data_IF_961685033643
#
_entry.id   IF_961685033643
#
_cell.length_a   1.000
_cell.length_b   1.000
_cell.length_c   1.000
_cell.angle_alpha   90.00
_cell.angle_beta   90.00
_cell.angle_gamma   90.00
#
_symmetry.space_group_name_H-M   'P 1'
#
loop_
_entity.id
_entity.type
_entity.pdbx_description
1 polymer ?
#
# COMPACT_ATOMS: atom_id res chain seq x y z
N UNK A 1 -14.01 4.43 -20.85
CA UNK A 1 -12.85 5.17 -20.96
C UNK A 1 -12.88 6.03 -19.61
N UNK A 2 -11.99 5.75 -18.80
CA UNK A 2 -12.04 6.34 -17.60
C UNK A 2 -11.34 7.57 -17.90
N UNK A 3 -11.82 9.06 -17.87
CA UNK A 3 -11.36 10.08 -17.43
C UNK A 3 -11.17 10.32 -16.28
N UNK A 4 -9.94 10.90 -15.72
CA UNK A 4 -9.27 11.32 -14.09
C UNK A 4 -8.62 10.62 -13.78
N UNK A 5 -7.83 10.84 -12.57
CA UNK A 5 -6.89 10.55 -11.96
C UNK A 5 -6.56 9.14 -11.09
N UNK A 6 -6.25 8.48 -11.07
CA UNK A 6 -5.87 7.05 -10.75
C UNK A 6 -6.10 7.29 -9.26
N UNK A 7 -6.63 6.39 -8.78
CA UNK A 7 -6.59 5.96 -7.32
C UNK A 7 -4.88 5.61 -6.18
N UNK A 8 -4.51 6.58 -5.48
CA UNK A 8 -3.14 6.35 -5.26
C UNK A 8 -3.75 5.39 -3.78
N UNK A 9 -2.90 4.42 -3.87
CA UNK A 9 -3.26 3.12 -2.74
C UNK A 9 -1.72 3.25 -2.02
N UNK A 10 -1.63 3.42 -0.94
CA UNK A 10 -0.77 2.72 -0.01
C UNK A 10 -0.80 1.10 0.31
N UNK A 11 0.05 0.37 -0.26
CA UNK A 11 0.68 -1.19 -0.02
C UNK A 11 1.63 -1.52 1.28
N UNK A 12 0.75 -2.29 2.35
CA UNK A 12 1.92 -2.54 3.00
C UNK A 12 3.06 -3.52 2.55
N UNK A 13 3.82 -3.94 3.22
CA UNK A 13 5.14 -4.75 2.55
C UNK A 13 4.64 -5.80 2.34
N UNK A 14 3.29 -6.64 3.14
CA UNK A 14 2.96 -7.65 3.35
C UNK A 14 2.17 -8.17 2.12
N UNK A 15 1.46 -7.10 1.41
CA UNK A 15 0.93 -7.08 0.32
C UNK A 15 1.73 -6.79 -0.64
N UNK A 16 2.99 -6.14 -0.90
CA UNK A 16 3.45 -5.70 -1.89
C UNK A 16 4.26 -7.64 -2.11
N UNK A 17 4.13 -8.57 -1.10
CA UNK A 17 4.94 -9.56 -1.71
C UNK A 17 3.95 -10.53 -1.75
N UNK A 18 2.59 -10.59 -1.62
CA UNK A 18 1.60 -10.93 -2.06
C UNK A 18 1.40 -10.70 -4.11
N UNK A 19 1.35 -9.84 -4.37
CA UNK A 19 1.64 -8.96 -5.55
C UNK A 19 3.36 -9.53 -6.12
N UNK A 20 4.13 -9.01 -6.07
CA UNK A 20 5.27 -8.96 -6.84
C UNK A 20 6.14 -10.11 -6.57
N UNK A 21 5.88 -11.10 -5.55
CA UNK A 21 6.56 -12.20 -5.27
C UNK A 21 5.60 -13.29 -5.70
N UNK A 22 4.73 -14.00 -4.61
CA UNK A 22 3.68 -15.22 -4.72
C UNK A 22 3.02 -15.38 -5.35
N UNK A 23 2.19 -14.07 -6.24
CA UNK A 23 1.73 -13.64 -7.03
C UNK A 23 -0.22 -14.33 -6.54
N UNK A 24 -0.59 -14.05 -5.47
CA UNK A 24 -1.66 -14.45 -4.39
C UNK A 24 -3.03 -14.05 -5.12
N UNK A 25 -3.61 -15.38 -5.49
CA UNK A 25 -4.73 -14.93 -5.94
C UNK A 25 -5.82 -14.33 -6.02
N UNK A 26 -5.78 -13.56 -4.46
CA UNK A 26 -6.62 -12.59 -3.76
C UNK A 26 -6.46 -11.46 -4.11
N UNK A 27 -4.90 -11.11 -4.85
CA UNK A 27 -4.26 -9.98 -5.19
C UNK A 27 -4.39 -9.89 -7.05
N UNK A 28 -5.03 -10.84 -7.77
CA UNK A 28 -4.94 -10.75 -9.12
C UNK A 28 -5.94 -9.53 -9.63
N UNK A 29 -7.30 -8.98 -9.14
CA UNK A 29 -7.78 -7.95 -9.61
C UNK A 29 -6.97 -6.99 -9.24
N UNK A 30 -6.18 -6.56 -7.98
CA UNK A 30 -5.24 -5.18 -7.80
C UNK A 30 -4.55 -5.22 -8.81
N UNK A 31 -3.53 -6.59 -9.05
CA UNK A 31 -2.53 -6.43 -9.68
C UNK A 31 -3.15 -6.01 -11.10
N UNK A 32 -3.78 -6.71 -12.03
CA UNK A 32 -4.61 -6.20 -13.03
C UNK A 32 -5.07 -4.58 -13.58
N UNK A 33 -5.88 -4.00 -12.10
CA UNK A 33 -5.99 -2.60 -12.18
C UNK A 33 -4.52 -1.93 -11.64
N UNK A 34 -3.83 -2.20 -11.32
CA UNK A 34 -2.61 -1.74 -11.02
C UNK A 34 -1.70 -1.50 -12.54
N UNK A 35 -1.53 -2.75 -13.70
CA UNK A 35 -1.19 -2.48 -15.02
C UNK A 35 -1.72 -1.64 -15.36
N UNK A 36 -3.39 -1.76 -15.40
CA UNK A 36 -4.26 -1.12 -16.37
C UNK A 36 -3.90 0.62 -16.18
N UNK A 37 -3.44 0.89 -14.83
CA UNK A 37 -3.64 2.67 -14.52
C UNK A 37 -4.28 3.04 -13.45
N UNK A 38 -5.41 2.27 -13.23
CA UNK A 38 -6.86 2.31 -12.47
C UNK A 38 -6.04 2.72 -10.92
N UNK A 39 -4.96 2.18 -10.57
CA UNK A 39 -4.75 2.59 -9.16
C UNK A 39 -3.02 2.66 -9.54
N UNK A 40 -2.70 3.46 -8.54
CA UNK A 40 -1.30 4.06 -8.69
C UNK A 40 -0.95 3.66 -7.38
N UNK A 41 -0.45 2.83 -7.04
CA UNK A 41 0.54 2.42 -6.21
C UNK A 41 1.83 3.81 -5.40
N UNK A 42 1.93 3.77 -4.44
CA UNK A 42 2.94 5.20 -3.81
C UNK A 42 3.79 4.65 -2.69
N UNK A 43 4.55 5.00 -2.82
CA UNK A 43 5.98 4.77 -1.67
C UNK A 43 6.61 5.79 -1.28
N UNK A 44 7.04 6.08 0.11
CA UNK A 44 7.96 6.71 0.13
C UNK A 44 9.68 5.87 0.33
N UNK A 45 10.73 6.90 0.56
CA UNK A 45 12.15 6.04 0.71
C UNK A 45 12.43 4.88 2.12
N UNK A 46 11.34 5.27 2.99
CA UNK A 46 11.58 4.47 4.24
C UNK A 46 10.95 3.02 4.28
N UNK A 47 9.63 3.59 3.03
CA UNK A 47 8.65 2.41 3.51
C UNK A 47 9.40 1.24 1.78
N UNK A 48 10.10 2.17 0.98
CA UNK A 48 10.68 1.48 0.05
C UNK A 48 11.84 0.81 0.72
N UNK A 49 12.39 1.11 0.94
CA UNK A 49 13.85 0.30 2.02
C UNK A 49 13.27 -0.94 2.89
N UNK A 50 12.22 -0.87 3.42
CA UNK A 50 11.50 -1.52 3.98
C UNK A 50 11.29 -3.13 3.38
N UNK A 51 10.76 -2.92 1.87
CA UNK A 51 10.19 -4.04 1.15
C UNK A 51 11.57 -4.51 0.70
N UNK A 52 13.00 -3.40 0.15
CA UNK A 52 13.81 -4.23 0.34
C UNK A 52 14.86 -5.27 0.77
N UNK A 53 14.57 -4.74 2.46
CA UNK A 53 14.87 -5.53 3.29
C UNK A 53 14.60 -6.52 3.06
N UNK A 54 13.12 -6.70 3.16
CA UNK A 54 12.15 -7.99 3.82
C UNK A 54 12.40 -8.90 2.55
N UNK A 55 12.65 -8.34 1.37
CA UNK A 55 13.27 -9.19 0.13
C UNK A 55 14.19 -9.97 0.19
N UNK A 56 15.53 -9.58 1.16
CA UNK A 56 16.29 -10.16 1.60
C UNK A 56 16.50 -11.71 2.81
N UNK A 57 15.33 -11.57 3.28
CA UNK A 57 14.64 -12.01 4.27
C UNK A 57 14.79 -13.82 4.01
N UNK A 58 15.81 -14.45 5.11
CA UNK A 58 16.24 -15.93 4.75
C UNK A 58 15.11 -16.72 4.45
N UNK A 59 14.13 -16.40 5.55
CA UNK A 59 12.58 -17.18 5.31
C UNK A 59 11.73 -17.20 4.50
N UNK A 60 12.17 -16.19 3.27
CA UNK A 60 11.36 -16.19 2.43
C UNK A 60 12.37 -17.16 1.61
N UNK A 61 13.10 -17.50 1.23
CA UNK A 61 14.09 -18.53 0.23
C UNK A 61 14.54 -18.12 -1.30
N UNK A 62 14.07 -16.65 -1.44
CA UNK A 62 14.37 -16.11 -2.62
C UNK A 62 15.73 -16.16 -3.39
N UNK A 63 15.86 -16.36 -4.47
CA UNK A 63 17.82 -16.31 -5.20
C UNK A 63 17.79 -14.91 -5.15
N UNK A 64 18.67 -14.60 -5.57
CA UNK A 64 19.03 -13.15 -6.02
C UNK A 64 18.65 -13.28 -7.13
N UNK A 65 18.40 -13.57 -8.08
CA UNK A 65 17.66 -13.08 -9.14
C UNK A 65 15.94 -13.09 -9.21
N UNK A 66 15.37 -14.07 -8.42
CA UNK A 66 13.82 -13.23 -7.97
C UNK A 66 13.61 -12.27 -7.03
N UNK A 67 14.69 -11.56 -5.98
CA UNK A 67 15.13 -11.03 -5.47
C UNK A 67 15.33 -9.74 -6.70
N UNK A 68 15.53 -9.90 -7.69
CA UNK A 68 16.21 -8.75 -8.32
C UNK A 68 15.24 -8.15 -9.11
N UNK A 69 14.19 -9.52 -9.72
CA UNK A 69 12.95 -9.74 -10.49
C UNK A 69 11.80 -8.89 -9.69
N UNK A 70 11.85 -9.07 -8.54
CA UNK A 70 10.73 -8.45 -7.54
C UNK A 70 11.22 -7.36 -7.11
N UNK A 71 12.26 -6.70 -7.08
CA UNK A 71 12.27 -5.33 -6.62
C UNK A 71 12.23 -4.26 -8.01
N UNK A 72 12.34 -4.78 -9.55
CA UNK A 72 11.95 -4.23 -10.94
C UNK A 72 10.90 -3.80 -10.86
N UNK A 73 9.76 -4.93 -10.43
CA UNK A 73 8.81 -4.94 -10.73
C UNK A 73 7.92 -4.29 -9.82
N UNK A 74 8.17 -4.13 -8.31
CA UNK A 74 8.43 -2.57 -7.19
C UNK A 74 7.89 -1.48 -7.84
N UNK A 75 9.66 -0.98 -8.80
CA UNK A 75 9.87 0.18 -8.90
C UNK A 75 9.16 0.44 -10.61
N UNK A 76 8.95 -0.58 -11.12
CA UNK A 76 7.88 -0.25 -12.26
C UNK A 76 6.72 -0.02 -12.21
N UNK A 77 5.86 -0.36 -11.18
CA UNK A 77 4.37 -0.16 -10.85
C UNK A 77 4.34 0.69 -9.51
N UNK A 78 5.40 0.71 -8.55
CA UNK A 78 5.43 1.71 -7.37
C UNK A 78 5.91 2.88 -7.71
N UNK A 79 4.68 4.19 -7.23
CA UNK A 79 5.60 5.46 -7.99
C UNK A 79 6.25 6.13 -6.44
N UNK A 80 7.49 6.20 -6.67
CA UNK A 80 8.52 6.48 -5.52
C UNK A 80 8.07 8.12 -5.19
N UNK A 81 7.38 8.69 -4.14
CA UNK A 81 7.22 10.26 -3.79
C UNK A 81 8.69 10.54 -2.79
N UNK A 82 8.55 11.64 -2.87
CA UNK A 82 9.80 12.75 -2.34
C UNK A 82 8.77 13.34 -1.02
N UNK A 83 9.00 12.82 0.16
CA UNK A 83 7.82 12.83 1.13
C UNK A 83 9.02 12.87 2.84
N UNK A 84 8.65 14.25 3.24
CA UNK A 84 9.09 14.34 4.78
C UNK A 84 8.37 13.31 5.26
N UNK A 85 9.62 12.66 6.45
CA UNK A 85 8.96 11.52 7.30
C UNK A 85 8.32 12.61 8.93
N UNK A 86 7.55 11.52 9.28
CA UNK A 86 6.50 12.46 10.11
C UNK A 86 5.41 12.83 10.19
N UNK A 87 3.91 13.05 10.91
CA UNK A 87 3.31 13.48 10.81
C UNK A 87 2.50 13.98 11.47
N UNK A 88 1.18 14.97 11.96
CA UNK A 88 0.89 15.35 13.42
C UNK A 88 -0.85 14.48 13.00
N UNK A 89 -1.04 13.80 14.46
CA UNK A 89 -2.68 14.13 14.19
C UNK A 89 -3.60 12.55 13.83
N UNK A 90 -2.27 11.91 12.95
CA UNK A 90 -3.01 10.65 12.83
C UNK A 90 -3.07 9.58 13.84
N UNK A 91 -3.74 8.51 13.48
CA UNK A 91 -3.93 7.65 14.29
C UNK A 91 -2.17 6.72 14.73
N UNK A 92 -1.97 6.18 15.97
CA UNK A 92 -1.06 5.48 16.08
C UNK A 92 -1.19 3.73 15.82
N UNK A 93 -0.60 3.55 15.01
CA UNK A 93 0.06 1.81 15.05
C UNK A 93 0.39 1.69 16.47
N UNK A 94 -0.06 0.51 16.64
CA UNK A 94 1.02 -0.35 17.88
C UNK A 94 1.76 -0.86 17.71
N UNK A 95 2.56 -0.88 16.34
CA UNK A 95 3.78 -1.38 16.11
C UNK A 95 4.12 -0.33 15.16
N UNK A 96 4.98 0.28 15.62
CA UNK A 96 5.59 1.64 15.58
C UNK A 96 6.17 1.68 14.08
N UNK A 97 6.95 0.38 13.85
CA UNK A 97 7.21 -0.15 12.26
C UNK A 97 6.60 0.47 11.41
N UNK A 98 4.72 0.04 11.74
CA UNK A 98 4.09 0.42 10.56
C UNK A 98 3.76 1.73 10.68
N UNK A 99 3.81 2.11 11.43
CA UNK A 99 3.69 3.72 11.56
C UNK A 99 3.55 4.80 10.27
N UNK A 100 4.66 4.26 9.52
CA UNK A 100 5.30 5.17 8.48
C UNK A 100 4.13 4.63 7.26
N UNK A 101 3.88 3.54 7.46
CA UNK A 101 2.65 3.11 6.11
C UNK A 101 0.87 4.54 6.05
N UNK A 102 1.06 4.89 7.49
CA UNK A 102 0.07 5.48 8.16
C UNK A 102 0.12 6.90 7.57
N UNK A 103 1.45 7.62 7.69
CA UNK A 103 2.09 8.78 7.25
C UNK A 103 2.41 8.82 5.98
N UNK A 104 2.62 7.67 5.00
CA UNK A 104 2.62 7.94 3.25
C UNK A 104 1.51 8.25 3.39
N UNK A 105 0.40 7.25 3.51
CA UNK A 105 -1.34 7.27 3.06
C UNK A 105 -1.43 8.67 2.89
N UNK A 106 -1.75 9.13 4.02
CA UNK A 106 -2.03 10.96 4.41
C UNK A 106 -1.27 12.33 3.93
N UNK A 107 0.29 11.48 3.77
CA UNK A 107 0.74 12.64 2.92
C UNK A 107 0.99 12.45 1.33
N UNK A 108 0.78 11.55 0.91
CA UNK A 108 0.15 11.21 -0.52
C UNK A 108 -1.36 11.05 -1.16
N UNK A 109 -2.10 11.59 0.06
CA UNK A 109 -3.46 12.05 -0.44
C UNK A 109 -3.91 10.30 -0.49
N UNK A 110 -3.91 9.53 -0.59
CA UNK A 110 -4.02 7.65 -0.64
C UNK A 110 -5.79 7.99 -0.61
N UNK A 111 -6.24 7.24 -1.66
CA UNK A 111 -7.84 6.30 -1.21
C UNK A 111 -7.60 5.58 -0.10
N UNK A 112 -6.39 5.01 -0.12
CA UNK A 112 -6.35 3.04 0.56
C UNK A 112 -5.01 3.28 1.39
N UNK A 113 -4.99 2.44 2.57
CA UNK A 113 -3.73 1.99 2.86
C UNK A 113 -4.17 0.31 2.90
N UNK A 114 -3.59 -0.58 2.16
CA UNK A 114 -3.92 -2.18 1.56
C UNK A 114 -3.08 -3.06 2.54
N UNK A 115 -3.85 -3.88 3.36
CA UNK A 115 -2.55 -4.54 4.20
C UNK A 115 -3.60 -6.03 4.99
N UNK A 116 -2.07 -6.37 5.55
CA UNK A 116 -3.01 -8.19 6.08
C UNK A 116 -2.68 -8.06 7.32
N UNK A 117 -2.10 -6.83 7.98
CA UNK A 117 -1.85 -6.45 9.68
C UNK A 117 -2.95 -6.15 9.97
N UNK A 118 -3.25 -6.92 11.42
CA UNK A 118 -4.48 -6.60 12.25
C UNK A 118 -3.92 -5.52 12.99
N UNK A 119 -3.27 -5.08 13.20
CA UNK A 119 -2.92 -3.83 13.97
C UNK A 119 -3.11 -2.60 13.28
N UNK A 120 -2.92 -2.89 12.06
CA UNK A 120 -2.93 -1.39 11.04
C UNK A 120 -4.46 -1.72 10.75
N UNK A 121 -5.28 -3.12 10.18
CA UNK A 121 -6.85 -3.04 10.28
C UNK A 121 -7.46 -2.58 11.26
N UNK A 122 -6.97 -2.78 12.89
CA UNK A 122 -8.07 -1.99 13.99
C UNK A 122 -7.78 -0.50 14.02
N UNK A 123 -7.02 -0.04 13.09
CA UNK A 123 -7.30 1.80 12.79
C UNK A 123 -8.27 1.84 12.05
N UNK A 124 -9.23 0.89 11.30
CA UNK A 124 -10.21 1.52 10.14
C UNK A 124 -10.87 2.54 10.50
N UNK A 125 -11.17 1.90 12.04
CA UNK A 125 -12.63 2.72 11.82
C UNK A 125 -12.53 4.23 12.11
N UNK A 126 -11.41 4.30 12.87
CA UNK A 126 -10.91 5.64 13.43
C UNK A 126 -10.27 6.32 12.46
N UNK A 127 -9.45 5.84 11.39
CA UNK A 127 -9.14 6.67 10.43
C UNK A 127 -10.64 6.82 9.25
N UNK A 128 -11.63 6.36 8.86
CA UNK A 128 -12.84 6.39 8.43
C UNK A 128 -13.68 7.22 8.77
N UNK A 129 -13.17 7.37 10.32
CA UNK A 129 -14.59 8.57 11.15
C UNK A 129 -13.72 9.75 10.89
N UNK A 130 -12.56 9.91 11.10
CA UNK A 130 -11.75 11.12 11.04
C UNK A 130 -11.52 11.76 9.17
N UNK A 131 -11.72 11.19 8.68
CA UNK A 131 -11.55 11.43 7.55
C UNK A 131 -11.09 11.43 6.95
N UNK A 132 -10.49 10.17 7.06
CA UNK A 132 -8.32 10.18 6.16
C UNK A 132 -8.41 9.06 5.49
N UNK A 133 -8.22 7.99 5.36
CA UNK A 133 -8.11 7.34 4.25
C UNK A 133 -8.93 5.80 4.61
N UNK A 134 -9.30 5.12 3.69
CA UNK A 134 -9.36 3.52 3.68
C UNK A 134 -8.56 3.05 4.35
N UNK A 135 -8.70 1.60 5.53
CA UNK A 135 -7.42 0.75 5.33
C UNK A 135 -8.70 -0.37 5.99
N UNK A 136 -7.93 -1.48 4.48
CA UNK A 136 -8.40 -2.57 3.73
C UNK A 136 -7.54 -3.80 3.71
N UNK A 137 -8.45 -5.16 4.02
CA UNK A 137 -7.53 -6.06 3.48
C UNK A 137 -7.41 -5.97 1.95
N UNK A 138 -6.60 -6.61 1.10
CA UNK A 138 -6.35 -6.41 -0.32
C UNK A 138 -7.70 -7.23 -1.16
N UNK A 139 -8.40 -8.15 -0.27
CA UNK A 139 -9.50 -9.05 -1.01
C UNK A 139 -10.61 -7.75 -0.99
N UNK A 140 -10.55 -6.79 -0.29
CA UNK A 140 -12.09 -5.77 -0.03
C UNK A 140 -11.75 -4.86 -0.77
N UNK A 141 -10.85 -4.38 -1.57
CA UNK A 141 -10.89 -2.90 -2.29
C UNK A 141 -11.21 -2.51 -3.19
N UNK A 142 -11.82 -3.70 -4.15
CA UNK A 142 -12.76 -3.16 -5.26
C UNK A 142 -14.18 -2.82 -5.21
N UNK A 143 -14.88 -3.60 -3.84
CA UNK A 143 -15.89 -3.80 -3.32
C UNK A 143 -16.02 -1.88 -2.59
N UNK A 144 -14.80 -1.40 -1.96
CA UNK A 144 -14.78 -0.68 -1.24
C UNK A 144 -15.06 0.44 -2.13
N UNK A 145 -14.10 0.30 -3.12
CA UNK A 145 -13.95 1.69 -4.46
C UNK A 145 -15.52 1.57 -4.69
N UNK A 146 -16.05 0.57 -5.05
CA UNK A 146 -17.86 0.59 -5.50
C UNK A 146 -18.82 1.14 -4.65
N UNK A 147 -18.81 0.82 -3.49
CA UNK A 147 -19.28 1.67 -2.41
C UNK A 147 -19.13 3.19 -2.00
N UNK A 148 -17.62 3.51 -2.57
CA UNK A 148 -17.79 4.99 -2.22
C UNK A 148 -16.37 5.03 -0.86
N UNK A 149 -15.27 5.50 -1.45
CA UNK A 149 -13.73 5.54 -0.47
C UNK A 149 -14.17 7.06 0.09
N UNK A 150 -13.58 6.94 1.30
CA UNK A 150 -13.91 8.13 1.84
C UNK A 150 -12.28 8.92 1.21
N UNK A 151 -12.48 10.02 0.43
CA UNK A 151 -12.00 10.91 0.01
C UNK A 151 -11.05 11.41 0.57
N UNK A 152 -9.28 12.24 0.47
CA UNK A 152 -8.81 12.67 1.25
C UNK A 152 -9.50 14.23 0.55
N UNK A 153 -9.55 15.06 1.57
CA UNK A 153 -9.89 16.24 1.47
C UNK A 153 -9.13 17.27 0.39
N UNK A 154 -9.58 17.67 -0.33
CA UNK A 154 -8.63 18.33 -1.15
C UNK A 154 -7.95 19.47 -1.00
#
# INVERSE_FOLDING_TARGET
>A
MRSGTPLRFVLDTNVCLDLFVFGDPHCASLLAAVHAGEVEPVTRDDCRDEWLAVLAYPQLKLGEERRKQAAEMFDAHVRLLTLSVGSVGLPRCRDRDDQKFMELAHQAGAAALLTRDDELLRLARRAKRDGLFAILRPIAWKEAVQVGLPMAAC
#
